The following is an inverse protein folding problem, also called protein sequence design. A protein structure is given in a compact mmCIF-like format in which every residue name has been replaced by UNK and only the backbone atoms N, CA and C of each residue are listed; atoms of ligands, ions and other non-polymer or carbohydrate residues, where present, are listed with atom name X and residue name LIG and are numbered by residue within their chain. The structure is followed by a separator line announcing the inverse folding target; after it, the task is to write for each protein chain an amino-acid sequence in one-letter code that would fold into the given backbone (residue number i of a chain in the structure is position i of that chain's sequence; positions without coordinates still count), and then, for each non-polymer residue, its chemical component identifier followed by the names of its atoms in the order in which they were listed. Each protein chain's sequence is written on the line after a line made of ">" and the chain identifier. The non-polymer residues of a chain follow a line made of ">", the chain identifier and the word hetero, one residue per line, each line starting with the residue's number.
data_IF_270588145934
#
_entry.id   IF_270588145934
#
_cell.length_a   1.000
_cell.length_b   1.000
_cell.length_c   1.000
_cell.angle_alpha   90.00
_cell.angle_beta   90.00
_cell.angle_gamma   90.00
#
_symmetry.space_group_name_H-M   'P 1'
#
loop_
_entity.id
_entity.type
_entity.pdbx_description
1 polymer ?
#
# COMPACT_ATOMS: atom_id res chain seq x y z
N UNK A 1 -0.41 14.71 -4.65
CA UNK A 1 -0.72 15.34 -3.38
C UNK A 1 -2.22 15.55 -4.20
N UNK A 2 -3.42 15.88 -2.89
CA UNK A 2 -4.72 16.14 -2.82
C UNK A 2 -4.99 16.51 -1.89
N UNK A 3 -6.32 16.99 -1.64
CA UNK A 3 -7.31 17.17 -0.65
C UNK A 3 -8.42 15.96 -0.55
N UNK A 4 -8.75 15.34 0.10
CA UNK A 4 -9.83 14.54 0.59
C UNK A 4 -10.68 15.31 2.00
N UNK A 5 -12.23 15.35 1.50
CA UNK A 5 -12.95 15.63 2.48
C UNK A 5 -13.34 14.76 3.39
N UNK A 6 -13.09 13.34 3.34
CA UNK A 6 -14.10 12.61 4.43
C UNK A 6 -12.49 11.94 4.98
N UNK A 7 -12.79 11.61 6.44
CA UNK A 7 -11.79 10.94 6.80
C UNK A 7 -12.32 10.50 8.40
N UNK A 8 -11.33 9.15 8.48
CA UNK A 8 -11.29 8.24 9.74
C UNK A 8 -10.29 8.20 10.75
N UNK A 9 -11.13 7.89 11.93
CA UNK A 9 -9.96 8.28 13.36
C UNK A 9 -9.13 6.93 12.82
N UNK A 10 -7.98 6.51 13.47
CA UNK A 10 -6.98 5.66 13.07
C UNK A 10 -7.19 4.46 14.19
N UNK A 11 -8.33 4.98 14.95
CA UNK A 11 -8.60 3.74 16.06
C UNK A 11 -9.50 2.88 15.59
N UNK A 12 -10.59 3.09 14.89
CA UNK A 12 -11.66 2.97 13.45
C UNK A 12 -10.62 2.26 12.83
N UNK A 13 -10.07 2.52 11.86
CA UNK A 13 -9.21 2.12 10.39
C UNK A 13 -8.54 0.69 11.60
N UNK A 14 -8.27 0.29 12.20
CA UNK A 14 -7.31 -0.58 12.78
C UNK A 14 -7.90 -1.51 13.23
N UNK A 15 -9.09 -1.52 13.31
CA UNK A 15 -10.59 -2.65 13.64
C UNK A 15 -11.05 -3.01 12.11
N UNK A 16 -10.01 -2.90 11.05
CA UNK A 16 -10.47 -3.40 9.71
C UNK A 16 -9.16 -4.43 9.37
N UNK A 17 -9.39 -5.24 8.57
CA UNK A 17 -8.07 -5.99 7.72
C UNK A 17 -8.19 -5.94 6.33
N UNK A 18 -7.25 -6.52 5.39
CA UNK A 18 -7.50 -6.51 4.15
C UNK A 18 -8.79 -7.53 4.00
N UNK A 19 -9.21 -6.97 2.67
CA UNK A 19 -9.45 -6.06 1.63
C UNK A 19 -10.35 -4.92 2.23
N UNK A 20 -10.36 -4.78 3.10
CA UNK A 20 -11.39 -3.62 3.30
C UNK A 20 -10.58 -1.89 3.88
N UNK A 21 -9.68 -2.32 4.31
CA UNK A 21 -8.49 -1.27 4.35
C UNK A 21 -7.79 -0.68 3.13
N UNK A 22 -7.79 -1.71 2.22
CA UNK A 22 -7.95 -0.67 0.50
C UNK A 22 -8.76 0.06 0.61
N UNK A 23 -10.30 -0.53 0.19
CA UNK A 23 -11.83 0.75 -0.20
C UNK A 23 -11.29 1.93 0.96
N UNK A 24 -11.32 1.51 2.13
CA UNK A 24 -10.85 2.76 3.50
C UNK A 24 -9.84 3.39 2.99
N UNK A 25 -8.44 3.43 2.61
CA UNK A 25 -7.52 3.80 1.87
C UNK A 25 -8.23 5.11 1.14
N UNK A 26 -8.59 4.65 0.04
CA UNK A 26 -9.68 5.38 -1.32
C UNK A 26 -10.12 6.22 -1.06
N UNK A 27 -11.57 6.11 0.30
CA UNK A 27 -12.39 6.84 0.38
C UNK A 27 -11.70 8.09 1.84
N UNK A 28 -11.11 7.68 2.70
CA UNK A 28 -11.00 8.49 3.70
C UNK A 28 -9.29 8.67 3.73
N UNK A 29 -9.23 9.84 4.50
CA UNK A 29 -7.70 10.08 5.40
C UNK A 29 -7.78 9.72 6.69
N UNK A 30 -6.78 8.79 6.93
CA UNK A 30 -6.52 8.43 8.27
C UNK A 30 -5.91 9.48 9.13
N UNK A 31 -6.53 9.55 10.20
CA UNK A 31 -6.06 10.74 11.01
C UNK A 31 -6.24 10.36 12.89
N UNK A 32 -5.24 11.12 13.47
CA UNK A 32 -5.37 10.31 15.21
C UNK A 32 -6.59 11.14 15.97
N UNK A 33 -6.79 12.46 15.01
CA UNK A 33 -8.15 12.75 15.65
C UNK A 33 -9.07 11.90 15.92
N UNK A 34 -10.34 11.74 17.11
CA UNK A 34 -11.62 11.10 17.34
C UNK A 34 -12.96 11.73 16.09
N UNK A 35 -12.72 11.24 15.17
CA UNK A 35 -13.94 11.10 14.34
C UNK A 35 -15.10 10.21 14.70
N UNK A 36 -16.70 10.36 14.04
CA UNK A 36 -17.49 9.77 14.10
C UNK A 36 -16.85 9.07 12.57
N UNK A 37 -16.95 7.80 12.22
CA UNK A 37 -16.91 7.55 10.85
C UNK A 37 -18.15 6.55 11.00
N UNK A 38 -19.00 6.53 9.50
CA UNK A 38 -19.97 5.79 9.06
C UNK A 38 -19.59 4.88 7.97
N UNK A 39 -18.37 4.52 8.03
CA UNK A 39 -18.09 3.38 6.78
C UNK A 39 -18.86 2.38 7.05
N UNK A 40 -19.35 2.16 5.30
CA UNK A 40 -19.98 0.85 5.18
C UNK A 40 -18.83 0.16 3.60
N UNK A 41 -18.48 -0.72 3.73
CA UNK A 41 -17.64 -1.18 2.62
C UNK A 41 -18.76 -1.42 1.42
N UNK A 42 -18.35 -1.36 0.20
CA UNK A 42 -19.35 -1.69 -1.07
C UNK A 42 -18.04 -3.51 -1.15
N UNK A 43 -17.47 -3.32 -0.60
CA UNK A 43 -16.70 -5.02 -0.90
C UNK A 43 -17.32 -6.07 -0.22
N UNK A 44 -17.44 -7.09 -1.40
CA UNK A 44 -18.54 -8.54 -1.11
C UNK A 44 -17.76 -9.86 -1.41
N UNK A 45 -18.11 -10.26 -0.57
CA UNK A 45 -17.28 -11.80 -0.19
C UNK A 45 -18.06 -12.53 -1.67
N UNK A 46 -16.94 -13.58 -1.90
CA UNK A 46 -17.51 -14.65 -3.01
C UNK A 46 -16.80 -15.82 -2.60
N UNK A 47 -17.38 -16.97 -2.77
CA UNK A 47 -16.89 -18.00 -2.87
C UNK A 47 -16.38 -19.19 -4.55
N UNK A 48 -15.89 -19.74 -4.61
CA UNK A 48 -15.80 -20.64 -5.81
C UNK A 48 -16.04 -21.84 -5.09
N UNK A 49 -16.51 -22.93 -6.40
CA UNK A 49 -16.76 -24.38 -6.28
C UNK A 49 -16.01 -25.19 -6.90
N UNK A 50 -15.48 -26.81 -6.61
CA UNK A 50 -14.87 -27.23 -7.97
C UNK A 50 -15.29 -27.44 -9.17
N UNK A 51 -16.47 -27.46 -9.44
CA UNK A 51 -16.78 -27.08 -10.63
C UNK A 51 -16.46 -26.03 -11.65
N UNK A 52 -16.18 -24.59 -11.03
CA UNK A 52 -15.65 -23.88 -11.43
C UNK A 52 -14.12 -23.75 -12.13
N UNK A 53 -13.36 -24.79 -11.60
CA UNK A 53 -12.14 -25.28 -12.15
C UNK A 53 -12.56 -25.42 -13.26
N UNK A 54 -11.76 -24.59 -14.51
CA UNK A 54 -11.53 -25.29 -15.88
C UNK A 54 -10.75 -26.12 -16.67
N UNK A 55 -9.32 -25.93 -15.70
CA UNK A 55 -8.40 -26.58 -16.09
C UNK A 55 -7.11 -26.65 -14.55
N UNK A 56 -6.27 -27.83 -14.94
CA UNK A 56 -5.41 -28.15 -13.64
C UNK A 56 -4.42 -29.11 -14.37
N UNK A 57 -3.23 -28.09 -14.44
CA UNK A 57 -2.11 -29.52 -14.32
C UNK A 57 -1.97 -30.47 -14.11
N UNK A 58 -2.02 -31.78 -14.85
CA UNK A 58 -1.19 -33.17 -14.32
C UNK A 58 -0.50 -33.36 -13.46
N UNK A 59 0.79 -32.16 -13.44
CA UNK A 59 1.62 -32.05 -12.11
C UNK A 59 0.90 -31.82 -10.99
N UNK A 60 -0.10 -31.45 -11.04
CA UNK A 60 -0.55 -30.62 -9.35
C UNK A 60 -1.70 -31.52 -8.89
N UNK A 61 -1.76 -31.99 -7.94
CA UNK A 61 -2.55 -33.25 -7.46
C UNK A 61 -2.80 -32.31 -5.57
N UNK A 62 -4.02 -32.35 -5.66
CA UNK A 62 -4.85 -31.64 -4.51
C UNK A 62 -5.43 -32.40 -3.22
N UNK A 63 -4.93 -32.57 -2.92
CA UNK A 63 -6.17 -33.51 -1.31
C UNK A 63 -6.16 -32.91 -0.20
N UNK A 64 -7.55 -32.18 0.05
CA UNK A 64 -7.72 -31.56 1.42
C UNK A 64 -6.98 -29.57 0.73
N UNK A 65 -6.70 -29.11 1.80
CA UNK A 65 -5.88 -28.34 1.86
C UNK A 65 -4.01 -28.26 1.25
N UNK A 66 -3.95 -29.35 0.88
CA UNK A 66 -2.63 -29.77 0.70
C UNK A 66 -2.36 -29.82 -1.08
N UNK A 67 -1.29 -28.87 -1.77
CA UNK A 67 -1.13 -28.87 -3.19
C UNK A 67 0.08 -29.54 -2.95
N UNK A 68 0.34 -30.70 -4.01
CA UNK A 68 1.71 -31.49 -4.40
C UNK A 68 1.97 -30.71 -5.56
N UNK A 69 2.91 -29.39 -6.00
CA UNK A 69 3.26 -29.33 -7.39
C UNK A 69 4.24 -30.38 -7.51
N UNK A 70 4.69 -30.73 -9.07
CA UNK A 70 5.83 -31.67 -9.12
C UNK A 70 6.72 -30.60 -10.14
N UNK A 71 5.97 -29.71 -10.71
CA UNK A 71 6.61 -28.65 -11.63
C UNK A 71 6.63 -27.54 -11.82
N UNK A 72 7.72 -26.71 -11.83
CA UNK A 72 7.63 -25.03 -12.20
C UNK A 72 6.54 -24.50 -13.22
N UNK A 73 5.96 -23.48 -13.02
CA UNK A 73 4.95 -23.02 -13.75
C UNK A 73 3.77 -23.87 -14.07
N UNK A 74 3.44 -25.06 -13.25
CA UNK A 74 2.12 -25.59 -13.16
C UNK A 74 0.83 -25.22 -13.08
N UNK A 75 -0.23 -25.17 -14.03
CA UNK A 75 -0.75 -23.92 -13.82
C UNK A 75 -2.43 -24.26 -13.71
N UNK A 76 -3.79 -23.66 -13.15
CA UNK A 76 -4.80 -23.83 -12.58
C UNK A 76 -5.71 -22.49 -12.97
N UNK A 77 -6.76 -22.78 -13.89
CA UNK A 77 -7.39 -21.80 -14.09
C UNK A 77 -8.90 -22.15 -13.75
N UNK A 78 -9.37 -21.02 -12.89
CA UNK A 78 -10.89 -20.89 -11.97
C UNK A 78 -11.73 -20.27 -12.75
N UNK A 79 -13.03 -20.28 -13.20
CA UNK A 79 -13.98 -19.40 -14.36
C UNK A 79 -14.22 -18.10 -12.73
N UNK A 80 -14.44 -16.99 -12.89
CA UNK A 80 -14.68 -16.38 -12.04
C UNK A 80 -16.70 -16.29 -11.89
N UNK A 81 -17.27 -16.35 -10.88
CA UNK A 81 -18.58 -16.55 -11.36
C UNK A 81 -18.97 -15.43 -11.31
N UNK A 82 -20.59 -15.02 -11.55
CA UNK A 82 -21.34 -13.70 -12.79
C UNK A 82 -21.03 -12.40 -12.17
N UNK A 83 -21.41 -12.47 -10.88
CA UNK A 83 -21.11 -10.50 -9.87
C UNK A 83 -20.00 -10.64 -9.44
N UNK A 84 -18.88 -11.57 -10.02
CA UNK A 84 -17.34 -10.98 -9.57
C UNK A 84 -16.51 -10.97 -10.70
N UNK A 85 -17.15 -11.31 -12.24
CA UNK A 85 -16.67 -10.81 -13.23
C UNK A 85 -16.85 -9.52 -13.71
N UNK A 86 -15.51 -8.91 -14.07
CA UNK A 86 -15.05 -7.55 -14.97
C UNK A 86 -15.11 -6.66 -13.05
N UNK A 87 -14.88 -7.12 -12.21
CA UNK A 87 -14.69 -6.13 -11.05
C UNK A 87 -13.59 -6.15 -10.69
N UNK A 88 -12.82 -5.83 -9.52
CA UNK A 88 -11.65 -5.64 -8.72
C UNK A 88 -11.71 -6.93 -7.85
N UNK A 89 -10.77 -7.52 -8.24
CA UNK A 89 -10.63 -9.03 -7.34
C UNK A 89 -9.97 -9.03 -6.12
N UNK A 90 -9.89 -9.44 -4.75
CA UNK A 90 -9.26 -9.77 -3.74
C UNK A 90 -9.34 -10.47 -3.51
N UNK A 91 -7.90 -11.53 -2.84
CA UNK A 91 -7.44 -12.46 -3.03
C UNK A 91 -6.76 -12.57 -1.64
N UNK A 92 -7.01 -13.51 -0.65
CA UNK A 92 -6.10 -13.97 0.49
C UNK A 92 -6.40 -15.31 0.89
N UNK A 93 -4.76 -15.96 1.19
CA UNK A 93 -5.19 -17.12 1.71
C UNK A 93 -3.74 -17.18 2.56
N UNK A 94 -3.59 -18.30 3.71
CA UNK A 94 -2.33 -18.65 4.59
C UNK A 94 -1.79 -19.81 3.70
N UNK A 95 -0.50 -19.83 3.41
CA UNK A 95 0.63 -20.66 3.75
C UNK A 95 1.22 -21.13 4.95
N UNK A 96 1.00 -22.36 5.30
CA UNK A 96 1.27 -22.86 6.70
C UNK A 96 2.68 -22.64 6.94
N UNK A 97 3.80 -23.02 6.18
CA UNK A 97 5.04 -23.40 6.46
C UNK A 97 5.95 -23.14 4.75
N UNK A 98 6.90 -22.53 5.30
CA UNK A 98 8.02 -22.27 3.99
C UNK A 98 8.40 -23.94 3.78
N UNK A 99 8.96 -24.08 2.44
CA UNK A 99 9.77 -25.27 2.25
C UNK A 99 11.13 -25.07 2.45
N UNK A 100 12.26 -26.05 2.11
CA UNK A 100 13.04 -26.42 2.51
C UNK A 100 13.97 -25.47 1.10
N UNK A 101 14.83 -24.65 1.29
CA UNK A 101 15.41 -23.99 0.03
C UNK A 101 16.27 -24.96 -1.10
N UNK A 102 16.43 -26.32 -0.49
CA UNK A 102 16.61 -27.54 -1.78
C UNK A 102 15.52 -27.81 -2.72
N UNK A 103 14.15 -27.21 -2.59
CA UNK A 103 13.28 -27.09 -3.42
C UNK A 103 13.28 -25.77 -3.71
N UNK A 104 13.44 -24.35 -3.25
CA UNK A 104 13.16 -23.25 -3.51
C UNK A 104 11.91 -22.38 -2.49
N UNK A 105 12.04 -21.18 -3.10
CA UNK A 105 10.62 -20.37 -3.19
C UNK A 105 9.60 -20.81 -3.36
N UNK A 106 8.44 -20.78 -2.36
CA UNK A 106 6.90 -20.87 -2.87
C UNK A 106 6.81 -19.37 -3.45
N UNK A 107 6.63 -19.98 -4.79
CA UNK A 107 5.93 -18.79 -5.48
C UNK A 107 4.83 -18.79 -6.22
N UNK A 108 3.48 -18.10 -6.41
CA UNK A 108 2.37 -18.53 -6.30
C UNK A 108 1.70 -16.93 -7.20
N UNK A 109 1.78 -17.14 -8.37
CA UNK A 109 1.19 -15.84 -9.33
C UNK A 109 -0.04 -16.84 -9.59
N UNK A 110 -1.44 -15.49 -9.60
CA UNK A 110 -2.68 -15.45 -10.08
C UNK A 110 -2.63 -14.08 -11.21
N UNK A 111 -2.74 -14.69 -12.01
CA UNK A 111 -2.86 -13.71 -13.71
C UNK A 111 -1.15 -13.27 -13.28
N UNK A 112 -0.94 -11.92 -13.67
CA UNK A 112 -0.25 -11.08 -13.88
C UNK A 112 0.79 -11.15 -12.43
N UNK A 113 -0.27 -11.01 -11.15
CA UNK A 113 0.59 -10.38 -9.68
C UNK A 113 1.06 -12.15 -9.10
N UNK A 114 1.91 -11.63 -8.58
CA UNK A 114 2.91 -12.92 -8.11
C UNK A 114 3.08 -12.91 -6.35
N UNK A 115 3.00 -13.44 -5.49
CA UNK A 115 3.57 -13.32 -4.02
C UNK A 115 4.77 -14.67 -4.28
N UNK A 116 5.33 -14.26 -2.66
CA UNK A 116 6.78 -15.05 -3.07
C UNK A 116 6.49 -15.13 -1.43
N UNK A 117 6.92 -16.59 -0.72
CA UNK A 117 7.19 -16.84 0.29
C UNK A 117 9.01 -17.52 0.37
N UNK A 118 9.67 -16.95 1.09
CA UNK A 118 11.11 -17.29 1.16
C UNK A 118 11.13 -18.51 1.66
N UNK A 119 12.26 -19.52 0.99
CA UNK A 119 12.58 -20.80 1.59
C UNK A 119 13.41 -20.72 3.20
N UNK A 120 12.72 -21.55 4.09
CA UNK A 120 13.14 -21.75 5.72
C UNK A 120 14.45 -21.17 5.84
N UNK A 121 15.50 -21.90 4.55
CA UNK A 121 17.09 -21.72 5.36
C UNK A 121 17.07 -20.30 4.60
N UNK A 122 16.42 -19.83 4.38
CA UNK A 122 17.18 -18.44 4.00
C UNK A 122 17.67 -17.16 4.98
N UNK A 123 18.62 -16.64 4.61
CA UNK A 123 19.04 -15.57 5.73
C UNK A 123 18.41 -14.40 5.72
N UNK A 124 17.63 -13.87 4.62
CA UNK A 124 16.68 -12.85 4.78
C UNK A 124 15.19 -13.34 4.86
N UNK A 125 14.69 -14.49 5.01
CA UNK A 125 13.56 -15.23 5.12
C UNK A 125 12.20 -13.78 5.37
N UNK A 126 11.19 -13.78 4.62
CA UNK A 126 10.86 -12.84 4.67
C UNK A 126 9.54 -12.59 5.53
N UNK A 127 8.99 -13.91 6.15
CA UNK A 127 8.23 -14.22 6.96
C UNK A 127 6.23 -14.08 6.00
N UNK A 128 6.59 -13.79 4.95
CA UNK A 128 5.23 -13.53 3.77
C UNK A 128 4.07 -14.69 4.11
N UNK A 129 3.63 -15.15 5.07
CA UNK A 129 2.82 -16.56 5.03
C UNK A 129 1.65 -15.80 4.88
N UNK A 130 1.12 -14.92 4.85
CA UNK A 130 -0.49 -14.85 4.19
C UNK A 130 -0.16 -14.29 2.95
N UNK A 131 -0.45 -14.59 2.17
CA UNK A 131 -0.63 -14.02 0.33
C UNK A 131 -1.68 -13.42 0.38
N UNK A 132 -1.72 -12.15 -0.31
CA UNK A 132 -3.02 -11.08 -1.11
C UNK A 132 -2.21 -10.88 -2.12
N UNK A 133 -3.80 -10.98 -2.71
CA UNK A 133 -3.99 -10.22 -4.14
C UNK A 133 -4.87 -9.21 -4.39
N UNK A 134 -4.66 -8.01 -5.28
CA UNK A 134 -5.35 -7.13 -6.01
C UNK A 134 -5.39 -7.32 -7.29
N UNK A 135 -6.66 -7.97 -8.49
CA UNK A 135 -6.37 -8.29 -9.65
C UNK A 135 -7.49 -7.24 -10.24
N UNK A 136 -6.62 -5.95 -10.88
CA UNK A 136 -7.29 -4.85 -11.62
C UNK A 136 -7.64 -4.91 -13.23
N UNK A 137 -7.24 -6.54 -13.71
CA UNK A 137 -7.48 -6.35 -15.04
C UNK A 137 -8.73 -5.99 -15.55
N UNK A 138 -8.63 -5.46 -17.09
CA UNK A 138 -10.65 -5.23 -17.75
C UNK A 138 -10.21 -6.88 -18.14
N UNK A 139 -11.51 -6.64 -17.96
CA UNK A 139 -12.40 -7.78 -18.44
C UNK A 139 -11.75 -8.95 -18.03
N UNK A 140 -11.86 -8.95 -16.98
CA UNK A 140 -11.26 -10.33 -15.58
C UNK A 140 -12.62 -11.43 -15.64
N UNK A 141 -12.54 -12.67 -16.37
CA UNK A 141 -13.32 -13.95 -15.95
C UNK A 141 -12.85 -15.03 -15.82
N UNK A 142 -11.73 -14.49 -15.27
CA UNK A 142 -11.18 -16.14 -14.96
C UNK A 142 -10.10 -15.71 -13.68
N UNK A 143 -9.98 -16.57 -13.14
CA UNK A 143 -8.08 -16.58 -12.40
C UNK A 143 -7.31 -17.71 -12.82
N UNK A 144 -6.44 -17.25 -13.28
CA UNK A 144 -4.98 -17.81 -13.78
C UNK A 144 -3.88 -18.50 -12.52
N UNK A 145 -3.88 -19.40 -12.14
CA UNK A 145 -2.92 -19.89 -10.96
C UNK A 145 -1.94 -20.15 -11.71
N UNK A 146 -0.61 -19.83 -11.54
CA UNK A 146 1.02 -20.21 -11.66
C UNK A 146 1.11 -20.09 -10.42
N UNK A 147 2.20 -22.07 -10.03
CA UNK A 147 2.76 -22.76 -8.61
C UNK A 147 4.18 -22.66 -9.02
N UNK A 148 5.25 -22.57 -7.98
CA UNK A 148 6.03 -23.12 -8.25
C UNK A 148 5.53 -25.01 -8.17
N UNK A 149 7.14 -25.08 -7.81
CA UNK A 149 7.42 -26.86 -7.75
C UNK A 149 6.99 -26.75 -6.52
N UNK A 150 6.81 -27.92 -5.56
CA UNK A 150 6.76 -27.79 -4.06
C UNK A 150 5.62 -28.00 -3.22
N UNK A 151 5.25 -27.98 -2.12
CA UNK A 151 4.37 -28.59 -0.73
C UNK A 151 4.06 -27.22 -0.20
N UNK A 152 2.43 -27.13 -0.64
CA UNK A 152 1.86 -26.08 -0.21
C UNK A 152 0.42 -27.25 0.91
N UNK A 153 0.68 -25.88 1.85
CA UNK A 153 -0.58 -26.15 2.73
C UNK A 153 -1.32 -25.03 2.69
N UNK A 154 -2.05 -24.73 2.09
CA UNK A 154 -3.29 -23.43 1.79
C UNK A 154 -4.59 -23.28 2.84
N UNK A 155 -4.54 -22.48 3.57
CA UNK A 155 -5.63 -22.06 4.54
C UNK A 155 -6.18 -20.96 4.60
N UNK A 156 -7.74 -20.88 4.91
CA UNK A 156 -8.39 -19.41 5.02
C UNK A 156 -8.48 -18.58 3.64
N UNK A 157 -8.83 -19.21 2.38
CA UNK A 157 -8.87 -18.76 1.42
C UNK A 157 -10.18 -17.98 1.35
N UNK A 158 -9.90 -16.57 1.13
CA UNK A 158 -10.61 -15.86 1.00
C UNK A 158 -11.02 -14.85 -0.32
N UNK A 159 -12.04 -14.73 -1.23
CA UNK A 159 -12.42 -14.19 -2.24
C UNK A 159 -13.35 -13.31 -1.87
N UNK A 160 -13.29 -12.08 -2.68
CA UNK A 160 -13.80 -10.95 -2.53
C UNK A 160 -13.68 -10.02 -3.60
N UNK A 161 -14.90 -9.26 -3.85
CA UNK A 161 -14.51 -7.96 -5.35
C UNK A 161 -15.20 -6.88 -5.05
N UNK A 162 -15.36 -6.19 -5.57
CA UNK A 162 -15.16 -4.41 -5.59
C UNK A 162 -16.04 -3.92 -7.04
N UNK A 163 -17.07 -3.37 -7.30
CA UNK A 163 -16.98 -2.66 -8.42
C UNK A 163 -16.33 -1.43 -8.72
N UNK A 164 -16.04 -1.10 -9.85
CA UNK A 164 -15.15 -0.31 -10.43
C UNK A 164 -15.80 1.11 -10.25
N UNK A 165 -17.16 1.14 -10.61
CA UNK A 165 -17.88 2.22 -10.30
C UNK A 165 -18.04 3.08 -8.94
N UNK A 166 -17.54 2.49 -7.62
CA UNK A 166 -17.82 2.60 -6.22
C UNK A 166 -16.47 3.41 -6.57
N UNK A 167 -15.18 2.95 -7.12
CA UNK A 167 -13.97 3.75 -6.98
C UNK A 167 -14.03 5.06 -7.85
N UNK A 168 -14.82 5.10 -9.29
CA UNK A 168 -14.84 6.29 -10.17
C UNK A 168 -15.43 6.94 -9.52
N UNK A 169 -16.37 7.25 -8.51
CA UNK A 169 -17.14 8.01 -7.80
C UNK A 169 -16.29 8.74 -6.61
N UNK A 170 -15.16 8.19 -5.83
CA UNK A 170 -14.54 8.52 -5.00
C UNK A 170 -13.34 9.50 -5.78
N UNK A 171 -13.01 9.46 -6.91
CA UNK A 171 -11.91 10.28 -7.92
C UNK A 171 -12.48 11.21 -8.02
N UNK A 172 -14.11 11.35 -7.98
CA UNK A 172 -14.58 13.18 -8.11
C UNK A 172 -14.68 13.73 -6.53
N UNK A 173 -14.42 12.65 -5.38
CA UNK A 173 -14.26 13.37 -4.11
C UNK A 173 -12.84 13.84 -3.68
N UNK A 174 -12.35 13.87 -4.45
CA UNK A 174 -10.78 14.40 -3.97
C UNK A 174 -10.67 15.50 -4.78
N UNK A 175 -9.71 16.75 -4.32
CA UNK A 175 -8.92 17.76 -5.54
C UNK A 175 -7.70 17.38 -5.38
N UNK A 176 -7.29 16.65 -6.79
CA UNK A 176 -5.77 17.02 -7.08
C UNK A 176 -5.03 18.44 -7.06
N UNK A 177 -3.80 18.21 -6.26
CA UNK A 177 -2.90 19.74 -6.31
C UNK A 177 -1.99 19.98 -7.40
N UNK A 178 -2.12 20.99 -7.85
CA UNK A 178 -1.12 21.18 -9.25
C UNK A 178 0.27 21.68 -8.08
N UNK A 179 1.68 21.30 -8.73
CA UNK A 179 2.69 21.42 -8.38
C UNK A 179 3.30 22.34 -9.19
N UNK A 180 4.08 23.24 -8.43
CA UNK A 180 4.67 24.42 -9.63
C UNK A 180 5.80 23.52 -9.32
N UNK A 181 6.42 23.11 -10.65
CA UNK A 181 7.51 22.62 -10.94
C UNK A 181 8.67 23.94 -11.15
N UNK A 182 8.85 24.67 -11.30
CA UNK A 182 9.31 26.18 -11.46
C UNK A 182 10.45 26.36 -10.34
N UNK A 183 8.87 26.51 -9.20
CA UNK A 183 9.36 26.96 -7.60
C UNK A 183 9.66 25.85 -7.00
N UNK A 184 9.79 24.67 -7.25
CA UNK A 184 9.61 23.05 -6.78
C UNK A 184 11.33 23.03 -6.55
N UNK A 185 12.05 23.42 -5.74
CA UNK A 185 13.42 22.99 -5.94
C UNK A 185 14.42 22.63 -4.22
N UNK A 186 15.38 21.64 -4.45
CA UNK A 186 16.02 20.95 -3.36
C UNK A 186 14.82 20.39 -2.60
N UNK A 187 15.05 21.14 -1.26
CA UNK A 187 14.09 21.06 0.17
C UNK A 187 12.79 21.65 0.32
N UNK A 188 12.37 22.56 -1.28
CA UNK A 188 11.03 23.14 -0.55
C UNK A 188 10.23 22.70 -2.39
N UNK A 189 8.73 22.54 -2.40
CA UNK A 189 7.67 22.26 -2.71
C UNK A 189 7.19 23.27 -2.60
N UNK A 190 6.62 23.67 -4.01
CA UNK A 190 5.05 24.49 -4.36
C UNK A 190 4.03 23.98 -4.75
N UNK A 191 3.02 24.40 -4.14
CA UNK A 191 1.84 23.42 -4.79
C UNK A 191 0.65 24.67 -4.73
N UNK A 192 -0.21 24.61 -5.32
CA UNK A 192 -1.59 24.95 -5.26
C UNK A 192 -2.65 24.43 -5.24
N UNK A 193 -3.65 24.44 -4.39
CA UNK A 193 -4.77 23.63 -4.60
C UNK A 193 -6.18 24.95 -4.40
N UNK A 194 -7.19 24.35 -5.10
CA UNK A 194 -8.92 24.93 -5.13
C UNK A 194 -9.63 23.79 -4.67
N UNK A 195 -9.38 23.63 -3.18
CA UNK A 195 -10.45 22.72 -2.56
C UNK A 195 -11.81 23.32 -2.61
N UNK A 196 -12.65 22.51 -2.62
CA UNK A 196 -14.38 22.11 -2.81
C UNK A 196 -15.16 22.44 -1.65
N UNK A 197 -14.41 22.47 -0.28
CA UNK A 197 -14.64 21.67 1.13
C UNK A 197 -13.98 21.86 1.98
N UNK A 198 -13.98 22.16 3.32
CA UNK A 198 -12.99 21.56 4.13
C UNK A 198 -12.83 20.14 4.24
N UNK A 199 -11.27 20.12 4.68
CA UNK A 199 -11.04 18.46 4.49
C UNK A 199 -9.11 18.68 4.45
N UNK A 200 -8.91 17.65 4.25
CA UNK A 200 -7.02 17.09 4.40
C UNK A 200 -6.61 17.14 3.11
N UNK A 201 -5.40 18.05 3.52
CA UNK A 201 -4.18 18.08 2.22
C UNK A 201 -3.49 16.97 2.51
N UNK A 202 -3.00 15.85 1.60
CA UNK A 202 -2.57 14.74 2.22
C UNK A 202 -1.69 14.86 1.11
N UNK A 203 -0.04 14.24 1.52
CA UNK A 203 0.68 14.25 0.67
C UNK A 203 1.25 12.66 0.50
N UNK A 204 2.42 12.71 -0.45
CA UNK A 204 3.10 11.11 -1.06
C UNK A 204 4.54 11.08 0.25
N UNK A 205 4.39 12.33 0.63
CA UNK A 205 5.93 12.72 1.89
C UNK A 205 5.54 11.78 2.53
N UNK A 206 6.68 11.12 3.00
CA UNK A 206 6.90 9.88 4.74
C UNK A 206 6.70 11.22 5.76
N UNK A 207 5.85 11.34 6.85
CA UNK A 207 6.04 12.03 7.71
C UNK A 207 7.42 11.76 8.71
N UNK A 208 7.97 13.20 9.19
CA UNK A 208 9.21 13.52 9.54
C UNK A 208 8.88 14.49 10.80
N UNK A 209 9.63 15.28 11.85
CA UNK A 209 9.51 16.63 12.14
C UNK A 209 10.24 17.62 11.69
N UNK A 210 11.27 17.21 10.71
CA UNK A 210 12.15 18.50 9.84
C UNK A 210 11.28 19.08 8.92
N UNK A 211 9.81 18.76 8.54
CA UNK A 211 8.73 20.09 8.18
C UNK A 211 8.52 21.35 8.66
N UNK A 212 8.96 22.37 7.06
CA UNK A 212 7.57 23.50 7.39
C UNK A 212 6.51 23.26 6.28
N UNK A 213 5.39 23.80 7.06
CA UNK A 213 4.19 24.08 6.29
C UNK A 213 3.65 25.21 6.13
N UNK A 214 3.87 26.06 5.23
CA UNK A 214 2.46 27.47 4.66
C UNK A 214 1.65 27.34 4.17
N UNK A 215 0.25 27.33 4.72
CA UNK A 215 -0.72 28.16 3.39
C UNK A 215 -0.83 29.54 3.64
N UNK A 216 -1.02 29.78 2.35
CA UNK A 216 -1.22 31.58 1.81
C UNK A 216 -0.18 32.40 2.66
N UNK A 217 1.27 31.87 2.86
CA UNK A 217 2.27 32.50 3.92
C UNK A 217 2.30 32.61 4.97
N UNK A 218 1.14 31.02 5.98
CA UNK A 218 0.87 31.12 7.33
C UNK A 218 1.97 29.97 7.07
N UNK A 219 2.09 30.09 8.32
CA UNK A 219 2.32 28.82 9.49
C UNK A 219 1.40 27.77 9.58
N UNK A 220 1.37 26.66 8.93
CA UNK A 220 0.16 25.55 9.40
C UNK A 220 0.71 24.29 10.03
N UNK A 221 0.01 23.69 11.03
CA UNK A 221 0.68 22.54 12.00
C UNK A 221 0.20 21.04 10.99
N UNK A 222 1.26 20.73 11.11
CA UNK A 222 0.72 18.63 10.25
C UNK A 222 0.99 18.53 10.93
N UNK A 223 0.27 17.14 10.84
CA UNK A 223 0.36 15.63 11.10
C UNK A 223 0.69 14.31 10.47
N UNK A 224 0.70 13.21 10.67
CA UNK A 224 0.89 12.24 10.04
C UNK A 224 -0.46 11.51 10.03
N UNK A 225 -0.75 11.48 8.40
CA UNK A 225 -1.93 10.96 8.02
C UNK A 225 -1.81 9.37 7.34
N UNK A 226 -2.92 8.92 6.55
CA UNK A 226 -2.44 7.89 6.04
C UNK A 226 -1.18 6.74 6.63
N UNK A 227 -1.39 6.49 8.21
CA UNK A 227 -0.64 6.21 8.60
C UNK A 227 0.93 6.33 8.81
N UNK A 228 1.32 7.07 7.22
CA UNK A 228 3.09 6.83 7.25
C UNK A 228 3.05 8.48 6.34
N UNK A 229 2.09 9.77 6.26
CA UNK A 229 2.13 10.48 5.28
C UNK A 229 2.16 11.50 6.35
N UNK A 230 2.53 13.19 5.70
CA UNK A 230 2.49 14.41 6.09
C UNK A 230 1.53 14.94 5.28
N UNK A 231 -0.17 15.55 6.28
CA UNK A 231 -0.87 15.62 5.95
C UNK A 231 -1.22 17.05 6.77
N UNK A 232 -2.14 17.79 6.91
CA UNK A 232 -2.81 19.38 6.98
C UNK A 232 -3.93 19.23 6.97
N UNK A 233 -4.63 19.90 7.59
CA UNK A 233 -5.97 20.74 7.58
C UNK A 233 -5.93 21.71 6.57
N UNK A 234 -6.69 21.56 5.38
CA UNK A 234 -7.14 23.23 4.73
C UNK A 234 -8.48 23.50 4.53
N UNK A 235 -8.94 24.45 4.90
CA UNK A 235 -10.38 25.27 4.33
C UNK A 235 -10.69 25.01 3.06
N UNK A 236 -12.17 25.11 2.23
CA UNK A 236 -12.65 25.49 1.35
C UNK A 236 -12.27 26.92 0.66
N UNK A 237 -11.48 26.74 -0.35
CA UNK A 237 -10.83 27.44 -1.40
C UNK A 237 -9.94 27.36 -2.60
N UNK A 238 -9.04 28.39 -2.91
CA UNK A 238 -7.72 28.49 -3.10
C UNK A 238 -6.48 28.85 -2.03
N UNK A 239 -5.89 28.28 -2.37
CA UNK A 239 -4.58 27.98 -1.53
C UNK A 239 -3.37 27.86 -2.34
N UNK A 240 -2.14 28.72 -1.85
CA UNK A 240 -1.00 28.54 -1.74
C UNK A 240 -0.08 27.85 -1.11
N UNK A 241 0.40 26.72 -1.68
CA UNK A 241 1.40 25.63 -0.32
C UNK A 241 2.75 25.57 -0.36
N UNK A 242 3.31 26.00 0.34
CA UNK A 242 5.26 25.69 0.83
C UNK A 242 5.17 24.87 1.66
N UNK A 243 6.00 23.86 1.28
CA UNK A 243 6.36 22.39 2.27
C UNK A 243 8.06 22.66 1.86
N UNK A 244 8.62 22.94 2.75
CA UNK A 244 9.98 22.76 3.28
C UNK A 244 10.50 21.65 4.08
N UNK A 245 11.90 21.11 3.85
CA UNK A 245 12.33 20.33 4.94
C UNK A 245 13.73 20.72 5.16
N UNK A 246 14.12 20.48 6.88
CA UNK A 246 15.31 21.09 6.98
C UNK A 246 15.71 19.45 7.68
N UNK A 247 16.39 19.24 7.58
CA UNK A 247 16.98 17.91 8.57
C UNK A 247 17.27 17.38 9.87
N UNK A 248 16.40 17.49 10.67
CA UNK A 248 16.90 17.42 12.33
C UNK A 248 18.41 16.70 12.27
N UNK A 249 18.90 17.88 12.68
CA UNK A 249 20.43 17.85 13.35
C UNK A 249 21.58 18.16 12.49
N UNK A 250 20.98 18.74 11.02
CA UNK A 250 21.93 18.86 9.89
C UNK A 250 23.07 19.85 10.32
N UNK A 251 22.43 20.96 11.16
CA UNK A 251 23.00 22.17 12.01
C UNK A 251 24.14 21.30 13.20
N UNK A 252 23.98 20.50 13.88
CA UNK A 252 24.96 19.93 14.58
C UNK A 252 26.02 19.05 13.77
N UNK A 253 25.38 18.90 13.40
CA UNK A 253 26.52 17.44 11.98
C UNK A 253 27.56 18.42 11.44
N UNK A 254 27.51 19.48 11.04
CA UNK A 254 28.09 20.47 10.24
C UNK A 254 29.16 20.97 11.43
N UNK A 255 28.41 21.28 12.78
CA UNK A 255 29.51 21.74 13.76
C UNK A 255 30.20 21.07 13.88
N UNK A 256 29.42 19.78 14.38
CA UNK A 256 30.84 18.17 14.43
C UNK A 256 32.20 18.25 13.56
N UNK A 257 31.38 18.44 11.97
CA UNK A 257 32.09 18.20 10.99
C UNK A 257 33.25 19.00 10.96
N UNK A 258 32.85 20.65 11.29
CA UNK A 258 33.98 21.70 11.51
C UNK A 258 34.85 22.00 12.40
N UNK A 259 34.64 20.51 13.58
CA UNK A 259 35.43 20.83 14.70
C UNK A 259 36.35 19.72 14.62
N UNK A 260 35.90 18.40 13.71
CA UNK A 260 36.30 17.54 13.49
C UNK A 260 37.95 17.61 12.40
N UNK A 261 37.70 18.65 11.65
CA UNK A 261 38.69 19.23 10.61
C UNK A 261 39.31 19.80 11.50
N UNK A 262 39.27 21.07 12.33
CA UNK A 262 39.82 21.60 13.09
C UNK A 262 41.05 21.15 13.80
N UNK A 263 40.46 19.83 14.72
CA UNK A 263 41.22 19.19 15.92
C UNK A 263 42.24 18.17 14.54
N UNK A 264 41.70 17.79 13.38
CA UNK A 264 42.56 17.23 12.52
C UNK A 264 43.69 18.00 12.26
N UNK A 265 43.56 18.90 11.52
CA UNK A 265 44.52 20.32 11.30
C UNK A 265 45.28 20.59 12.37
N UNK A 266 45.08 20.89 13.95
CA UNK A 266 45.86 20.95 14.67
C UNK A 266 46.65 19.73 15.15
N UNK A 267 46.12 18.60 15.08
CA UNK A 267 46.60 17.54 15.38
C UNK A 267 48.03 16.77 14.21
N UNK A 268 47.79 17.60 12.92
CA UNK A 268 48.80 17.47 11.59
C UNK A 268 49.94 18.24 12.15
N UNK A 269 49.65 19.31 12.71
CA UNK A 269 50.71 20.66 12.43
C UNK A 269 51.57 20.29 13.64
N UNK A 270 51.27 19.92 14.67
CA UNK A 270 52.33 19.40 16.01
C UNK A 270 52.95 18.22 15.85
N UNK A 271 52.67 17.84 14.56
CA UNK A 271 53.83 16.67 13.87
C UNK A 271 54.88 17.09 13.12
#
# INVERSE_FOLDING_TARGET
>A
MYVNYNKMSTKDFNSYNFPYTQEIFLNNVIVNEKVKSSYQSNIKEFTTKQSDIKYIDTNIKITSDVFEVFENNSKMIIKLPPEAINKIIFIKFNIKEPQSCDIGDIRVSINNSTNVLTCKEWKYYNGNTEFTYVLSEKNIDKLEFSFSSGKYTLNDIKMYYLNYEHIKNNYKEVTSAIIDESKTKSNVIYSTVEAVDDGYFVTTIPYDKGFTIKVDDKVQEYEKVNTAFVGFKINKGKHSIEIKYNSPGKTLGNVFSVLGVIIYIIFIRKK
#
